data_IF_690678669716
#
_entry.id   IF_690678669716
#
_cell.length_a   1.000
_cell.length_b   1.000
_cell.length_c   1.000
_cell.angle_alpha   90.00
_cell.angle_beta   90.00
_cell.angle_gamma   90.00
#
_symmetry.space_group_name_H-M   'P 1'
#
loop_
_entity.id
_entity.type
_entity.pdbx_description
1 polymer ?
#
# COMPACT_ATOMS: atom_id res chain seq x y z
N UNK A 1 -8.46 -16.52 4.26
CA UNK A 1 -8.48 -15.62 3.39
C UNK A 1 -9.48 -14.00 3.35
N UNK A 2 -10.76 -14.56 3.50
CA UNK A 2 -11.58 -13.83 3.78
C UNK A 2 -11.84 -12.76 5.07
N UNK A 3 -11.30 -13.20 5.97
CA UNK A 3 -10.91 -12.31 7.33
C UNK A 3 -9.82 -11.56 7.02
N UNK A 4 -8.71 -11.90 6.15
CA UNK A 4 -7.63 -11.17 6.32
C UNK A 4 -7.58 -9.91 5.45
N UNK A 5 -8.69 -9.75 4.04
CA UNK A 5 -9.11 -9.28 2.95
C UNK A 5 -10.07 -8.30 3.73
N UNK A 6 -10.96 -8.65 4.39
CA UNK A 6 -11.69 -7.66 5.26
C UNK A 6 -11.00 -7.04 6.05
N UNK A 7 -9.87 -7.23 7.20
CA UNK A 7 -9.25 -6.64 7.53
C UNK A 7 -8.26 -5.95 7.06
N UNK A 8 -7.56 -6.34 5.95
CA UNK A 8 -6.79 -4.91 4.65
C UNK A 8 -7.54 -4.19 4.51
N UNK A 9 -9.02 -4.05 3.97
CA UNK A 9 -9.82 -3.04 3.35
C UNK A 9 -10.06 -2.16 4.36
N UNK A 10 -10.42 -3.07 5.46
CA UNK A 10 -10.69 -1.72 6.78
C UNK A 10 -9.36 -0.69 7.43
N UNK A 11 -8.17 -1.43 7.14
CA UNK A 11 -7.18 -0.93 7.89
C UNK A 11 -6.80 0.40 6.32
N UNK A 12 -7.01 0.22 4.83
CA UNK A 12 -7.69 0.85 3.72
C UNK A 12 -7.99 1.62 3.72
N UNK A 13 -9.49 1.88 4.49
CA UNK A 13 -10.73 2.79 5.00
C UNK A 13 -10.08 3.91 6.29
N UNK A 14 -9.73 3.16 7.12
CA UNK A 14 -8.86 4.00 8.39
C UNK A 14 -7.84 5.40 7.69
N UNK A 15 -6.66 4.57 7.11
CA UNK A 15 -5.83 5.07 5.93
C UNK A 15 -6.81 6.10 5.35
N UNK A 16 -7.21 5.88 4.50
CA UNK A 16 -8.21 7.03 3.30
C UNK A 16 -8.35 8.07 4.56
N UNK A 17 -9.03 7.67 5.48
CA UNK A 17 -9.81 8.73 6.41
C UNK A 17 -8.63 9.80 7.09
N UNK A 18 -7.57 8.95 7.41
CA UNK A 18 -6.77 9.91 7.98
C UNK A 18 -5.70 10.65 6.67
N UNK A 19 -6.03 10.73 5.42
CA UNK A 19 -5.50 10.90 4.23
C UNK A 19 -5.86 12.20 4.14
N UNK A 20 -7.64 11.85 4.10
CA UNK A 20 -8.39 13.04 3.77
C UNK A 20 -8.77 13.95 4.86
N UNK A 21 -8.44 13.40 6.09
CA UNK A 21 -7.98 14.63 7.30
C UNK A 21 -6.88 15.45 7.03
N UNK A 22 -5.67 14.76 6.48
CA UNK A 22 -4.29 15.37 6.30
C UNK A 22 -4.50 16.50 5.36
N UNK A 23 -5.39 16.51 4.11
CA UNK A 23 -5.47 17.14 3.00
C UNK A 23 -6.47 18.44 3.91
N UNK A 24 -7.69 17.95 4.11
CA UNK A 24 -8.43 19.04 4.97
C UNK A 24 -7.34 20.14 5.57
N UNK A 25 -6.57 19.55 6.43
CA UNK A 25 -5.37 20.42 6.94
C UNK A 25 -4.57 21.29 6.22
N UNK A 26 -4.26 20.85 5.21
CA UNK A 26 -4.13 21.62 4.20
C UNK A 26 -4.41 22.87 3.75
N UNK A 27 -5.83 22.54 3.65
CA UNK A 27 -6.39 23.87 3.00
C UNK A 27 -7.62 24.90 4.05
N UNK A 28 -7.65 23.87 5.18
CA UNK A 28 -8.34 24.63 6.55
C UNK A 28 -7.47 25.64 7.76
N UNK A 29 -6.36 24.67 7.92
CA UNK A 29 -5.22 24.66 9.03
C UNK A 29 -5.68 24.58 10.14
N UNK A 30 -6.51 23.69 9.95
CA UNK A 30 -7.10 23.12 11.50
C UNK A 30 -6.47 21.85 11.97
N UNK A 31 -5.75 22.12 12.94
CA UNK A 31 -4.87 21.61 13.79
C UNK A 31 -5.03 19.74 14.72
N UNK A 32 -6.17 19.17 14.19
CA UNK A 32 -6.46 18.17 15.37
C UNK A 32 -5.58 17.35 15.98
N UNK A 33 -5.71 17.42 16.98
CA UNK A 33 -4.95 16.62 18.03
C UNK A 33 -4.86 15.13 18.13
N UNK A 34 -3.65 14.46 17.97
CA UNK A 34 -3.72 13.03 17.80
C UNK A 34 -4.55 12.30 18.57
N UNK A 35 -5.03 12.76 19.41
CA UNK A 35 -5.88 11.76 20.01
C UNK A 35 -7.22 11.57 19.22
N UNK A 36 -7.71 12.80 18.33
CA UNK A 36 -9.42 12.91 18.17
C UNK A 36 -8.46 12.02 16.20
N UNK A 37 -7.37 12.18 15.69
CA UNK A 37 -7.20 11.40 14.75
C UNK A 37 -7.30 10.23 14.74
N UNK A 38 -6.99 9.16 16.28
CA UNK A 38 -6.95 8.22 16.75
C UNK A 38 -8.35 7.39 16.93
N UNK A 39 -9.26 8.53 17.50
CA UNK A 39 -10.80 7.89 17.65
C UNK A 39 -11.32 8.12 16.35
N UNK A 40 -11.17 8.93 15.17
CA UNK A 40 -11.70 8.87 13.48
C UNK A 40 -11.07 8.01 13.12
N UNK A 41 -10.42 7.11 13.21
CA UNK A 41 -9.35 6.23 12.17
C UNK A 41 -10.07 4.96 13.15
N UNK A 42 -10.16 4.65 14.10
CA UNK A 42 -10.77 3.65 14.87
C UNK A 42 -12.39 3.49 14.15
N UNK A 43 -13.16 4.62 14.75
CA UNK A 43 -14.37 4.91 14.09
C UNK A 43 -14.72 4.29 13.01
N UNK A 44 -13.77 5.12 11.80
CA UNK A 44 -13.68 4.90 10.40
C UNK A 44 -13.42 2.98 10.24
N UNK A 45 -12.38 2.40 10.70
CA UNK A 45 -12.19 0.97 11.45
C UNK A 45 -12.93 0.08 11.66
N UNK A 46 -14.01 0.50 12.09
CA UNK A 46 -15.23 -0.52 12.87
C UNK A 46 -16.35 -0.26 12.12
N UNK A 47 -16.35 1.54 11.66
CA UNK A 47 -17.82 1.08 10.66
C UNK A 47 -17.52 0.74 8.97
N UNK A 48 -16.32 0.37 8.62
CA UNK A 48 -16.18 -0.32 7.87
C UNK A 48 -16.03 -1.93 7.83
N UNK A 49 -15.68 -2.47 8.64
CA UNK A 49 -16.34 -3.63 8.95
C UNK A 49 -17.63 -4.00 9.80
N UNK A 50 -18.57 -2.93 10.01
CA UNK A 50 -19.93 -3.37 10.75
C UNK A 50 -20.91 -3.37 9.03
N UNK A 51 -21.57 -4.73 8.82
CA UNK A 51 -22.24 -4.81 8.11
C UNK A 51 -23.52 -4.13 7.79
N UNK A 52 -24.12 -3.08 7.34
CA UNK A 52 -25.35 -2.58 7.85
C UNK A 52 -26.33 -3.44 6.31
N UNK A 53 -27.38 -4.13 6.30
CA UNK A 53 -27.87 -4.43 5.34
C UNK A 53 -27.88 -6.35 4.79
N UNK A 54 -26.42 -6.69 5.86
CA UNK A 54 -25.60 -7.70 4.84
C UNK A 54 -24.62 -7.29 4.17
N UNK A 55 -24.01 -5.97 4.16
CA UNK A 55 -22.82 -5.98 3.13
C UNK A 55 -22.47 -4.79 4.19
N UNK A 56 -20.89 -5.16 4.31
CA UNK A 56 -20.27 -3.86 4.84
C UNK A 56 -19.51 -3.53 3.68
N UNK A 57 -18.66 -2.16 3.87
CA UNK A 57 -17.68 -1.73 3.15
C UNK A 57 -16.63 -1.61 2.86
N UNK A 58 -15.72 -2.77 3.63
CA UNK A 58 -14.70 -3.67 3.68
C UNK A 58 -15.26 -4.76 2.60
N UNK A 59 -16.70 -5.58 2.95
CA UNK A 59 -16.80 -6.81 1.45
C UNK A 59 -17.32 -5.97 0.13
N UNK A 60 -17.78 -4.94 0.50
CA UNK A 60 -18.01 -4.21 -1.11
C UNK A 60 -16.55 -4.25 -1.47
N UNK A 61 -15.30 -3.29 -0.94
CA UNK A 61 -14.01 -3.23 -1.60
C UNK A 61 -13.69 -4.69 -2.04
N UNK A 62 -13.92 -5.56 -1.45
CA UNK A 62 -13.07 -7.07 -1.68
C UNK A 62 -14.42 -7.73 -2.88
N UNK A 63 -15.20 -7.47 -3.16
CA UNK A 63 -16.51 -7.72 -4.07
C UNK A 63 -15.53 -6.85 -5.28
N UNK A 64 -15.23 -6.07 -5.42
CA UNK A 64 -14.66 -5.39 -6.73
C UNK A 64 -13.51 -5.64 -6.65
N UNK A 65 -11.86 -5.82 -5.83
CA UNK A 65 -10.67 -5.96 -5.55
C UNK A 65 -9.95 -7.24 -5.18
N UNK A 66 -10.78 -7.84 -4.89
CA UNK A 66 -10.91 -9.51 -4.87
C UNK A 66 -9.57 -9.43 -3.40
N UNK A 67 -8.85 -10.47 -3.68
CA UNK A 67 -7.86 -10.99 -2.25
C UNK A 67 -6.70 -9.51 -2.71
N UNK A 68 -6.57 -8.43 -1.06
CA UNK A 68 -5.57 -7.69 -1.55
C UNK A 68 -4.13 -8.50 -1.13
N UNK A 69 -2.91 -7.82 -1.50
CA UNK A 69 -1.27 -8.15 -1.67
C UNK A 69 -0.96 -7.59 -0.48
N UNK A 70 -0.42 -8.89 0.33
CA UNK A 70 0.47 -8.24 1.80
C UNK A 70 1.24 -7.14 2.02
N UNK A 71 1.87 -6.45 0.84
CA UNK A 71 2.81 -5.45 0.18
C UNK A 71 1.45 -4.42 0.88
N UNK A 72 0.44 -4.57 0.25
CA UNK A 72 -1.28 -3.38 0.37
C UNK A 72 -1.31 -2.84 2.14
N UNK A 73 -1.22 -4.55 2.68
CA UNK A 73 -1.43 -3.92 4.41
C UNK A 73 -0.40 -3.71 4.67
N UNK A 74 0.71 -3.89 4.03
CA UNK A 74 1.83 -2.97 5.25
C UNK A 74 2.04 -1.30 4.67
N UNK A 75 2.10 -1.39 3.43
CA UNK A 75 1.25 -0.06 3.28
C UNK A 75 0.53 0.92 4.11
N UNK A 76 -0.76 0.16 4.20
CA UNK A 76 -2.26 1.08 4.88
C UNK A 76 -1.59 0.62 6.95
N UNK A 77 -0.89 -0.17 7.17
CA UNK A 77 -0.47 -0.20 8.64
C UNK A 77 0.71 1.02 8.93
N UNK A 78 1.75 1.10 7.81
CA UNK A 78 2.67 2.09 8.08
C UNK A 78 2.01 3.34 7.95
N UNK A 79 1.09 3.58 7.48
CA UNK A 79 0.31 5.30 6.80
C UNK A 79 -0.45 5.39 8.08
N UNK A 80 -1.01 4.76 8.58
CA UNK A 80 -2.05 5.18 9.65
C UNK A 80 -0.63 5.49 10.71
N UNK A 81 0.36 4.69 10.79
CA UNK A 81 1.44 4.87 12.13
C UNK A 81 2.14 6.14 11.93
N UNK A 82 2.89 6.38 10.83
CA UNK A 82 3.42 7.65 10.88
C UNK A 82 2.33 8.49 10.50
N UNK A 83 1.18 8.66 10.92
CA UNK A 83 0.17 9.93 11.70
C UNK A 83 0.25 9.68 13.06
N UNK A 84 0.75 9.58 13.52
CA UNK A 84 1.41 9.33 14.93
C UNK A 84 2.69 9.84 15.10
N UNK A 85 3.38 8.86 14.92
CA UNK A 85 5.11 9.06 14.84
C UNK A 85 5.44 9.80 13.41
N UNK A 86 5.66 11.27 13.63
CA UNK A 86 6.04 12.08 12.60
C UNK A 86 7.67 11.75 12.32
N UNK A 87 8.68 11.21 13.09
CA UNK A 87 9.51 10.73 12.31
C UNK A 87 10.40 9.96 11.90
N UNK A 88 9.11 8.58 11.36
CA UNK A 88 9.16 7.57 10.50
C UNK A 88 9.43 7.79 8.88
N UNK A 89 10.38 8.39 8.99
CA UNK A 89 11.50 8.89 7.22
C UNK A 89 11.16 7.71 6.47
N UNK A 90 10.52 6.45 6.64
CA UNK A 90 10.35 5.44 5.90
C UNK A 90 8.74 5.57 4.78
N UNK A 91 9.36 6.80 3.75
CA UNK A 91 8.87 6.89 2.40
C UNK A 91 8.89 6.41 1.39
N UNK A 92 8.25 5.33 0.14
CA UNK A 92 8.30 4.93 -0.62
C UNK A 92 8.38 6.25 -1.66
N UNK A 93 9.34 6.10 -2.59
CA UNK A 93 9.59 7.60 -3.37
C UNK A 93 8.73 7.40 -4.62
N UNK A 94 8.54 8.05 -5.60
CA UNK A 94 8.05 7.77 -6.72
C UNK A 94 8.14 7.32 -7.91
N UNK A 95 9.81 6.35 -7.68
CA UNK A 95 10.43 5.97 -8.48
C UNK A 95 10.14 4.55 -7.98
N UNK A 96 9.90 4.34 -6.79
CA UNK A 96 9.43 2.96 -6.10
C UNK A 96 8.17 2.67 -6.32
N UNK A 97 6.83 3.72 -6.53
CA UNK A 97 6.16 3.09 -6.74
C UNK A 97 5.43 3.50 -8.65
N UNK A 98 6.43 4.11 -9.09
CA UNK A 98 6.71 4.12 -10.84
C UNK A 98 7.19 2.13 -11.21
N UNK A 99 8.01 1.74 -10.58
CA UNK A 99 8.22 0.38 -10.92
C UNK A 99 7.05 -0.67 -10.29
N UNK A 100 6.62 -0.37 -8.94
CA UNK A 100 5.73 -1.00 -8.74
C UNK A 100 4.26 -1.21 -9.91
N UNK A 101 4.07 0.00 -10.40
CA UNK A 101 2.74 0.27 -11.41
C UNK A 101 3.73 -0.39 -13.29
N UNK A 102 4.80 -0.22 -13.31
CA UNK A 102 5.46 -1.12 -14.15
C UNK A 102 5.23 -2.56 -14.07
N UNK A 103 6.08 -3.26 -13.00
CA UNK A 103 5.59 -4.28 -12.93
C UNK A 103 4.38 -5.31 -12.98
N UNK A 104 3.42 -4.38 -12.13
CA UNK A 104 2.03 -4.89 -12.52
C UNK A 104 1.60 -4.84 -13.76
N UNK A 105 1.85 -3.63 -14.58
CA UNK A 105 1.30 -3.70 -15.87
C UNK A 105 1.87 -5.05 -16.73
N UNK A 106 3.51 -5.49 -16.74
CA UNK A 106 4.07 -6.59 -17.20
C UNK A 106 3.77 -7.69 -16.58
N UNK A 107 2.86 -8.13 -15.60
CA UNK A 107 2.01 -9.09 -15.40
C UNK A 107 1.16 -9.29 -15.61
N UNK A 108 0.20 -8.22 -15.64
CA UNK A 108 -1.30 -7.93 -16.32
C UNK A 108 -1.48 -8.63 -18.03
N UNK A 109 0.00 -7.82 -18.49
CA UNK A 109 0.33 -8.38 -20.14
C UNK A 109 0.53 -9.30 -20.28
N UNK A 110 1.25 -10.17 -19.42
CA UNK A 110 1.31 -11.81 -19.38
C UNK A 110 -0.35 -12.61 -19.47
N UNK A 111 -0.96 -11.78 -18.52
CA UNK A 111 -2.03 -12.64 -18.51
C UNK A 111 -3.17 -11.99 -19.50
N UNK A 112 -2.63 -11.45 -20.40
CA UNK A 112 -3.51 -11.19 -21.75
C UNK A 112 -2.92 -11.63 -22.93
N UNK A 113 -1.64 -12.39 -22.69
CA UNK A 113 -0.88 -13.51 -23.40
C UNK A 113 -0.04 -11.99 -24.27
N UNK A 114 -0.17 -11.33 -24.01
CA UNK A 114 0.83 -9.90 -24.63
C UNK A 114 2.30 -10.19 -24.66
N UNK A 115 2.61 -10.98 -23.82
CA UNK A 115 3.97 -11.80 -23.04
C UNK A 115 3.62 -13.30 -22.73
N UNK A 116 4.09 -14.39 -22.83
CA UNK A 116 4.38 -15.28 -22.69
C UNK A 116 5.57 -16.21 -21.57
N UNK A 117 5.41 -15.24 -20.09
CA UNK A 117 6.37 -15.84 -19.21
C UNK A 117 5.35 -16.93 -18.68
N UNK A 118 6.22 -17.80 -19.01
CA UNK A 118 5.47 -19.33 -18.55
C UNK A 118 5.66 -19.06 -16.94
N UNK A 119 5.05 -19.46 -16.27
CA UNK A 119 4.69 -19.87 -14.84
C UNK A 119 5.76 -20.60 -14.30
N UNK A 120 6.71 -20.65 -14.27
CA UNK A 120 7.50 -21.95 -13.79
C UNK A 120 7.41 -22.78 -12.59
N UNK A 121 8.17 -23.24 -11.85
CA UNK A 121 7.67 -24.02 -10.81
C UNK A 121 7.94 -23.28 -9.83
N UNK A 122 7.75 -23.54 -8.72
CA UNK A 122 7.51 -22.70 -7.27
C UNK A 122 9.03 -21.85 -7.04
N UNK A 123 10.33 -22.22 -7.35
CA UNK A 123 11.59 -22.24 -7.58
C UNK A 123 11.92 -20.97 -8.26
N UNK A 124 10.65 -21.11 -9.73
CA UNK A 124 11.28 -20.14 -11.02
C UNK A 124 10.83 -18.51 -10.31
N UNK A 125 9.05 -19.20 -9.96
CA UNK A 125 8.61 -18.12 -8.94
C UNK A 125 9.19 -17.53 -8.44
N UNK A 126 10.49 -18.19 -7.10
CA UNK A 126 10.77 -17.51 -6.30
C UNK A 126 12.07 -17.00 -6.60
N UNK A 127 12.81 -17.31 -7.51
CA UNK A 127 13.95 -16.43 -8.51
C UNK A 127 13.89 -15.19 -8.63
N UNK A 128 12.78 -15.42 -9.78
CA UNK A 128 12.06 -14.19 -10.54
C UNK A 128 11.77 -13.15 -9.48
N UNK A 129 11.31 -13.46 -8.42
CA UNK A 129 11.01 -11.95 -7.01
C UNK A 129 12.05 -11.57 -6.44
N UNK A 130 12.66 -12.82 -6.09
CA UNK A 130 14.03 -12.26 -5.43
C UNK A 130 14.71 -11.21 -6.71
N UNK A 131 15.56 -11.47 -7.83
CA UNK A 131 15.66 -10.66 -8.66
C UNK A 131 14.58 -8.89 -8.85
N UNK A 132 13.36 -9.42 -9.02
CA UNK A 132 12.82 -8.36 -8.75
C UNK A 132 12.69 -7.18 -7.42
N UNK A 133 12.58 -7.83 -6.39
CA UNK A 133 13.53 -7.17 -5.50
C UNK A 133 14.48 -6.69 -5.19
N UNK A 134 15.90 -7.36 -5.69
CA UNK A 134 16.99 -6.77 -5.69
C UNK A 134 17.28 -5.67 -6.76
N UNK A 135 16.97 -5.50 -8.11
CA UNK A 135 16.47 -4.88 -8.88
C UNK A 135 15.71 -3.19 -8.21
N UNK A 136 14.61 -3.58 -7.32
CA UNK A 136 13.88 -2.39 -6.58
C UNK A 136 15.06 -1.99 -5.47
N UNK A 137 16.06 -2.57 -4.97
CA UNK A 137 16.30 -1.96 -4.08
C UNK A 137 17.80 -0.89 -4.26
N UNK A 138 18.08 -1.16 -5.92
CA UNK A 138 18.54 -0.24 -6.33
C UNK A 138 18.04 1.07 -7.29
N UNK A 139 17.01 1.31 -6.94
CA UNK A 139 15.70 1.75 -7.44
C UNK A 139 15.41 2.56 -5.78
N UNK A 140 15.01 2.20 -5.27
CA UNK A 140 14.08 2.62 -3.96
C UNK A 140 14.43 1.65 -2.87
N UNK A 141 15.15 1.58 -1.79
CA UNK A 141 15.70 0.95 -0.91
C UNK A 141 14.28 0.45 0.21
N UNK A 142 13.47 1.49 0.62
CA UNK A 142 12.46 1.41 0.96
C UNK A 142 11.50 0.73 0.39
N UNK A 143 10.90 0.76 -0.62
CA UNK A 143 9.94 -0.18 -1.50
C UNK A 143 10.57 -1.66 -1.26
N UNK A 144 11.90 -1.83 -1.69
CA UNK A 144 12.34 -3.03 -1.84
C UNK A 144 12.46 -4.28 0.19
N UNK A 145 12.40 -3.35 0.81
CA UNK A 145 12.30 -3.54 1.94
C UNK A 145 10.67 -3.98 1.97
N UNK A 146 9.71 -3.38 1.95
CA UNK A 146 8.10 -3.60 1.74
C UNK A 146 8.25 -5.10 1.15
N UNK A 147 8.50 -4.58 0.09
CA UNK A 147 8.80 -6.54 -0.82
C UNK A 147 9.16 -7.58 -0.50
N UNK A 148 10.39 -7.00 0.58
CA UNK A 148 11.03 -8.59 1.08
C UNK A 148 10.50 -9.00 2.64
N UNK A 149 9.79 -8.05 3.21
CA UNK A 149 8.35 -8.30 4.21
C UNK A 149 7.45 -8.53 3.72
N UNK A 150 6.80 -8.63 2.66
CA UNK A 150 5.52 -9.06 1.99
C UNK A 150 6.20 -10.53 1.38
N UNK A 151 7.32 -10.68 0.77
CA UNK A 151 7.54 -12.04 0.49
C UNK A 151 7.98 -12.80 0.96
N UNK A 152 8.33 -12.67 2.97
CA UNK A 152 8.71 -13.33 3.37
C UNK A 152 7.11 -13.82 4.74
N UNK A 153 6.55 -13.15 4.51
CA UNK A 153 4.90 -13.27 4.62
C UNK A 153 4.20 -14.20 4.17
N UNK A 154 4.70 -14.26 2.61
CA UNK A 154 3.98 -14.64 1.71
C UNK A 154 4.72 -16.52 1.86
N UNK A 155 6.19 -17.29 2.01
CA UNK A 155 6.76 -17.96 2.60
C UNK A 155 5.41 -19.27 3.50
N UNK A 156 4.63 -19.07 4.26
CA UNK A 156 4.30 -19.92 4.59
C UNK A 156 2.61 -20.23 4.56
N UNK A 157 1.91 -19.48 3.36
CA UNK A 157 1.31 -19.44 2.96
C UNK A 157 0.90 -19.77 1.09
N UNK A 158 2.66 -20.31 0.58
CA UNK A 158 2.93 -20.17 -0.47
C UNK A 158 2.41 -21.62 -1.38
N UNK A 159 1.53 -22.19 -0.86
CA UNK A 159 0.59 -23.23 -1.41
C UNK A 159 -0.58 -22.28 -1.22
N UNK A 160 -1.16 -21.70 -0.86
CA UNK A 160 -2.47 -20.86 -0.60
C UNK A 160 -2.96 -19.61 -1.70
N UNK A 161 -1.76 -19.01 -1.93
CA UNK A 161 -2.30 -17.84 -2.52
C UNK A 161 -0.64 -17.78 -3.73
N UNK A 162 -1.07 -17.62 -5.29
CA UNK A 162 0.21 -16.89 -5.75
C UNK A 162 0.89 -15.63 -5.58
N UNK A 163 2.36 -16.35 -5.45
CA UNK A 163 3.29 -15.25 -5.20
C UNK A 163 2.95 -13.63 -5.68
N UNK A 164 2.83 -13.82 -6.67
CA UNK A 164 2.53 -12.43 -7.91
C UNK A 164 1.62 -11.39 -7.10
N UNK A 165 0.28 -12.48 -6.67
CA UNK A 165 -0.60 -11.75 -6.03
C UNK A 165 -0.27 -11.28 -5.05
N UNK A 166 0.24 -12.12 -3.89
CA UNK A 166 0.79 -11.74 -2.62
C UNK A 166 1.63 -10.60 -2.62
N UNK A 167 2.43 -10.20 -3.94
CA UNK A 167 3.49 -9.03 -3.78
C UNK A 167 3.08 -8.11 -4.12
N UNK A 168 2.49 -8.01 -5.52
CA UNK A 168 1.94 -7.27 -6.32
C UNK A 168 0.24 -7.52 -6.66
N UNK A 169 -0.76 -5.67 -6.20
CA UNK A 169 -1.25 -5.32 -6.58
C UNK A 169 -1.43 -4.27 -6.95
N UNK A 170 -2.50 -3.73 -8.17
CA UNK A 170 -2.45 -2.43 -8.70
C UNK A 170 -3.07 -1.38 -7.31
N UNK A 171 -3.75 -1.73 -6.56
CA UNK A 171 -3.98 -0.83 -5.21
C UNK A 171 -2.89 -0.55 -4.66
N UNK A 172 -1.74 -1.11 -4.64
CA UNK A 172 -0.60 -0.99 -3.89
C UNK A 172 0.24 0.20 -4.36
N UNK A 173 -0.03 0.50 -5.89
CA UNK A 173 0.85 1.57 -6.51
C UNK A 173 -0.12 2.75 -6.19
N UNK A 174 -1.36 2.55 -6.60
CA UNK A 174 -2.80 4.02 -6.50
C UNK A 174 -2.78 3.94 -5.47
N UNK A 175 -3.25 3.55 -4.43
CA UNK A 175 -3.12 4.16 -3.02
C UNK A 175 -2.18 3.82 -2.11
N UNK A 176 -0.99 3.60 -2.45
CA UNK A 176 0.39 3.37 -1.94
C UNK A 176 0.68 4.91 -1.86
N UNK A 177 0.72 5.11 -3.00
CA UNK A 177 0.93 7.07 -3.78
C UNK A 177 0.60 7.70 -3.04
N UNK A 178 -0.83 7.75 -2.88
CA UNK A 178 -1.61 8.77 -2.52
C UNK A 178 -1.85 9.20 -1.25
N UNK A 179 -1.32 7.74 -0.44
CA UNK A 179 -1.18 7.92 0.89
C UNK A 179 -0.27 8.50 1.44
N UNK A 180 1.25 7.68 0.93
CA UNK A 180 2.20 8.56 1.35
C UNK A 180 3.34 9.48 0.58
N UNK A 181 2.71 9.82 -0.46
CA UNK A 181 3.25 11.48 -0.89
C UNK A 181 2.35 12.56 -0.07
N UNK A 182 1.35 12.73 0.39
CA UNK A 182 1.31 13.45 1.47
C UNK A 182 1.86 13.95 2.06
N UNK A 183 2.75 15.21 2.55
CA UNK A 183 3.42 15.73 3.24
C UNK A 183 2.41 15.99 4.30
N UNK A 184 2.44 15.66 5.75
CA UNK A 184 2.13 15.85 7.07
C UNK A 184 1.88 17.34 7.93
N UNK A 185 3.03 18.19 7.27
CA UNK A 185 3.02 19.25 7.24
C UNK A 185 3.14 20.29 6.47
N UNK A 186 2.27 21.63 6.55
CA UNK A 186 2.71 22.80 5.92
C UNK A 186 3.80 23.31 5.40
N UNK A 187 4.95 23.38 6.20
CA UNK A 187 6.17 23.96 6.14
C UNK A 187 7.15 22.62 5.27
N UNK A 188 6.66 21.68 4.90
CA UNK A 188 7.23 20.55 4.26
C UNK A 188 6.89 20.81 2.87
N UNK A 189 5.46 21.02 2.47
CA UNK A 189 4.58 20.83 1.03
C UNK A 189 5.39 22.23 0.13
N UNK A 190 5.43 23.01 0.97
CA UNK A 190 6.35 24.11 0.09
C UNK A 190 8.04 24.00 0.61
N UNK A 191 8.27 23.69 1.45
CA UNK A 191 10.23 23.48 0.74
C UNK A 191 9.90 22.17 -0.03
N UNK A 192 9.26 20.67 -0.15
CA UNK A 192 9.34 19.77 -1.27
C UNK A 192 8.73 20.37 -2.32
N UNK A 193 8.03 21.19 -2.84
CA UNK A 193 7.52 22.03 -3.90
C UNK A 193 8.61 23.11 -4.27
N UNK A 194 9.14 23.73 -3.72
CA UNK A 194 10.28 24.89 -3.61
C UNK A 194 11.94 24.32 -3.75
N UNK A 195 12.24 23.10 -3.04
CA UNK A 195 13.55 22.50 -2.98
C UNK A 195 13.91 22.59 -4.67
N UNK A 196 15.06 23.05 -5.36
CA UNK A 196 15.82 22.18 -6.07
C UNK A 196 16.31 21.13 -6.29
N UNK A 197 15.98 20.11 -6.35
CA UNK A 197 17.28 18.97 -6.13
C UNK A 197 18.40 19.14 -6.40
N UNK A 198 18.97 20.26 -5.90
CA UNK A 198 20.49 20.36 -6.16
C UNK A 198 21.10 19.36 -5.93
N UNK A 199 21.85 17.99 -6.60
CA UNK A 199 22.72 17.26 -6.54
C UNK A 199 23.82 17.41 -5.59
#
# INVERSE_FOLDING_TARGET
>A
MIYYSLFTYSLMCAAIALGTLSFVRLFFGTFLQPFTRGVISLFAFILSIIPIHHISFSMLLYSMFDTPSFLLFFLCLFSIVRTFVNQIGFTISYRGFLFLAILWLLFAGNAFGIFDWAYGPLGYKILLISCVIAICYCIDRICAVFMLMAFSLWLPFANTLDLYNAVFDSNVALFGWLMQSMPLFKNNFHVALLKPKIK
#
